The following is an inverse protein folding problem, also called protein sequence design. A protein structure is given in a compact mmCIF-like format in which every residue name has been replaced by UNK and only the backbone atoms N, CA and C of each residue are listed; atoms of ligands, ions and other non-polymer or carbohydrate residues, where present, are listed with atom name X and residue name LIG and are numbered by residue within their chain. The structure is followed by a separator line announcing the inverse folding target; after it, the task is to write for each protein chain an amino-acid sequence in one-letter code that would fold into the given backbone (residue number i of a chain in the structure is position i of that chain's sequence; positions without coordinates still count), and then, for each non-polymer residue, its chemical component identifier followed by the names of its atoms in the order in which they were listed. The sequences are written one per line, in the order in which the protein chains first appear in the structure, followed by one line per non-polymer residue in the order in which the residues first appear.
data_IF_208353591709
#
_entry.id   IF_208353591709
#
_cell.length_a   1.000
_cell.length_b   1.000
_cell.length_c   1.000
_cell.angle_alpha   90.00
_cell.angle_beta   90.00
_cell.angle_gamma   90.00
#
_symmetry.space_group_name_H-M   'P 1'
#
loop_
_entity.id
_entity.type
_entity.pdbx_description
1 polymer ?
#
# COMPACT_ATOMS: atom_id res chain seq x y z
N UNK A 1 3.24 8.80 -21.86
CA UNK A 1 2.21 8.52 -22.49
C UNK A 1 1.95 7.10 -22.57
N UNK A 2 2.33 6.17 -22.56
CA UNK A 2 1.96 4.46 -21.65
C UNK A 2 1.51 5.06 -20.54
N UNK A 3 2.11 4.88 -19.49
CA UNK A 3 1.63 4.94 -18.28
C UNK A 3 0.21 5.84 -18.13
N UNK A 4 0.66 6.96 -19.13
CA UNK A 4 -1.01 8.00 -18.64
C UNK A 4 -1.76 7.42 -19.07
N UNK A 5 -1.73 6.38 -20.00
CA UNK A 5 -3.64 6.16 -20.70
C UNK A 5 -3.74 4.88 -19.81
N UNK A 6 -2.62 4.11 -19.26
CA UNK A 6 -3.28 3.01 -18.74
C UNK A 6 -2.92 2.86 -17.24
N UNK A 7 -4.31 3.37 -16.34
CA UNK A 7 -4.32 3.54 -14.81
C UNK A 7 -3.09 2.43 -14.58
N UNK A 8 -3.19 1.21 -14.71
CA UNK A 8 -2.42 0.26 -13.50
C UNK A 8 -1.43 -0.26 -14.62
N UNK A 9 -0.45 -0.70 -14.42
CA UNK A 9 1.00 -1.13 -14.76
C UNK A 9 2.06 -1.97 -14.40
N UNK A 10 2.00 -3.03 -14.48
CA UNK A 10 3.00 -4.17 -13.63
C UNK A 10 4.32 -4.05 -14.50
N UNK A 11 5.67 -3.16 -14.41
CA UNK A 11 6.75 -3.26 -15.31
C UNK A 11 7.51 -4.19 -14.30
N UNK A 12 8.69 -4.97 -15.17
CA UNK A 12 9.89 -5.94 -15.09
C UNK A 12 11.05 -5.01 -15.80
N UNK A 13 11.54 -4.14 -14.92
CA UNK A 13 12.72 -3.72 -15.51
C UNK A 13 13.78 -4.61 -15.59
N UNK A 14 14.53 -4.67 -16.66
CA UNK A 14 15.50 -5.73 -17.04
C UNK A 14 16.96 -5.75 -17.62
N UNK A 15 17.62 -6.52 -18.02
CA UNK A 15 18.81 -6.38 -18.48
C UNK A 15 18.95 -7.65 -19.34
N UNK A 16 19.15 -7.90 -20.43
CA UNK A 16 19.04 -9.25 -21.32
C UNK A 16 20.24 -9.90 -21.24
N UNK A 17 21.26 -9.46 -20.67
CA UNK A 17 22.68 -10.54 -19.98
C UNK A 17 22.29 -10.41 -18.55
N UNK A 18 21.14 -10.48 -17.76
CA UNK A 18 21.12 -10.75 -16.77
C UNK A 18 20.18 -12.11 -16.11
N UNK A 19 21.28 -13.20 -15.97
CA UNK A 19 20.64 -14.40 -15.44
C UNK A 19 19.41 -14.58 -14.86
N UNK A 20 19.56 -13.65 -13.96
CA UNK A 20 17.84 -13.57 -13.02
C UNK A 20 16.91 -13.23 -13.48
N UNK A 21 17.14 -12.28 -14.52
CA UNK A 21 15.93 -12.15 -15.69
C UNK A 21 15.38 -13.03 -16.55
N UNK A 22 16.47 -13.35 -17.03
CA UNK A 22 16.22 -14.64 -17.84
C UNK A 22 15.15 -15.91 -17.22
N UNK A 23 16.02 -15.96 -15.80
CA UNK A 23 15.02 -16.90 -15.26
C UNK A 23 13.47 -16.66 -15.13
N UNK A 24 13.45 -15.58 -14.69
CA UNK A 24 12.12 -14.59 -14.64
C UNK A 24 11.22 -14.71 -16.00
N UNK A 25 11.84 -14.79 -16.81
CA UNK A 25 11.25 -14.28 -18.18
C UNK A 25 9.69 -15.57 -18.38
N UNK A 26 10.49 -16.44 -18.39
CA UNK A 26 8.98 -17.65 -18.52
C UNK A 26 7.72 -17.42 -17.55
N UNK A 27 8.10 -16.97 -16.32
CA UNK A 27 7.30 -16.45 -15.43
C UNK A 27 6.24 -15.41 -16.16
N UNK A 28 7.37 -14.34 -15.78
CA UNK A 28 6.84 -13.20 -16.53
C UNK A 28 5.53 -13.29 -17.83
N UNK A 29 5.82 -14.04 -18.85
CA UNK A 29 5.16 -14.05 -19.71
C UNK A 29 3.69 -15.33 -19.37
N UNK A 30 4.20 -15.89 -18.68
CA UNK A 30 2.86 -16.58 -18.20
C UNK A 30 2.25 -15.89 -17.40
N UNK A 31 2.56 -14.92 -16.72
CA UNK A 31 1.65 -13.83 -15.56
C UNK A 31 1.01 -12.92 -16.69
N UNK A 32 1.52 -12.85 -18.01
CA UNK A 32 0.94 -11.98 -18.68
C UNK A 32 0.00 -12.09 -19.18
N UNK A 33 -0.02 -13.26 -19.71
CA UNK A 33 -0.99 -14.17 -20.64
C UNK A 33 -1.86 -14.79 -19.70
N UNK A 34 -1.84 -14.92 -18.54
CA UNK A 34 -3.03 -15.02 -17.56
C UNK A 34 -3.86 -13.66 -17.37
N UNK A 35 -3.11 -12.94 -17.24
CA UNK A 35 -3.74 -11.68 -17.09
C UNK A 35 -4.49 -10.97 -17.80
N UNK A 36 -4.12 -11.37 -19.09
CA UNK A 36 -4.68 -11.04 -20.61
C UNK A 36 -5.78 -12.00 -20.38
N UNK A 37 -5.61 -13.49 -20.14
CA UNK A 37 -7.35 -14.29 -20.17
C UNK A 37 -8.17 -13.82 -18.92
N UNK A 38 -7.78 -13.32 -18.01
CA UNK A 38 -9.15 -12.71 -16.56
C UNK A 38 -9.47 -11.74 -16.95
N UNK A 39 -9.22 -10.27 -18.02
CA UNK A 39 -9.64 -9.68 -18.02
C UNK A 39 -10.19 -9.58 -19.57
N UNK A 40 -10.45 -10.93 -20.48
CA UNK A 40 -11.52 -11.11 -21.44
C UNK A 40 -12.85 -11.45 -20.52
N UNK A 41 -12.87 -11.79 -18.96
CA UNK A 41 -14.08 -12.24 -18.51
C UNK A 41 -14.05 -10.51 -17.82
N UNK A 42 -15.27 -10.12 -18.32
CA UNK A 42 -15.54 -9.07 -17.54
C UNK A 42 -15.98 -8.97 -15.89
N UNK A 43 -16.55 -10.06 -15.51
CA UNK A 43 -16.55 -10.69 -14.12
C UNK A 43 -14.92 -10.81 -13.30
N UNK A 44 -13.90 -10.92 -14.34
CA UNK A 44 -12.80 -11.53 -13.47
C UNK A 44 -11.25 -10.33 -13.75
N UNK A 45 -11.67 -9.35 -14.62
CA UNK A 45 -11.01 -8.53 -15.13
C UNK A 45 -9.87 -7.58 -14.11
N UNK A 46 -8.77 -7.99 -13.89
CA UNK A 46 -7.77 -6.91 -12.97
C UNK A 46 -7.77 -6.02 -13.86
N UNK A 47 -7.79 -4.74 -15.35
CA UNK A 47 -7.43 -4.13 -15.81
C UNK A 47 -5.79 -3.98 -15.43
N UNK A 48 -4.89 -4.51 -15.39
CA UNK A 48 -3.18 -4.26 -15.44
C UNK A 48 -2.62 -4.93 -16.13
N UNK A 49 -2.02 -3.64 -16.96
CA UNK A 49 -1.01 -3.99 -18.32
C UNK A 49 0.35 -4.44 -17.82
N UNK A 50 0.74 -5.53 -17.98
CA UNK A 50 2.23 -6.45 -17.79
C UNK A 50 3.10 -6.15 -18.82
N UNK A 51 4.05 -5.62 -18.31
CA UNK A 51 4.92 -4.58 -19.67
C UNK A 51 6.53 -4.71 -19.01
N UNK A 52 7.64 -5.09 -20.09
CA UNK A 52 8.84 -5.57 -19.65
C UNK A 52 9.89 -4.14 -20.07
N UNK A 53 10.60 -3.72 -19.96
CA UNK A 53 11.52 -2.55 -20.31
C UNK A 53 12.84 -3.25 -20.05
N UNK A 54 13.62 -3.07 -21.40
CA UNK A 54 14.86 -2.99 -21.29
C UNK A 54 16.32 -2.10 -20.94
N UNK A 55 16.57 -1.82 -19.59
CA UNK A 55 17.35 -0.90 -18.67
C UNK A 55 18.59 -0.55 -19.81
N UNK A 56 18.88 -1.87 -20.60
CA UNK A 56 20.58 -1.75 -21.42
C UNK A 56 20.09 -0.52 -22.75
N UNK A 57 18.88 -0.71 -22.81
CA UNK A 57 18.56 -0.09 -24.27
C UNK A 57 17.44 1.35 -23.73
N UNK A 58 17.33 1.29 -22.31
CA UNK A 58 16.37 2.95 -22.22
C UNK A 58 17.13 3.14 -21.22
N UNK A 59 18.40 3.35 -20.85
CA UNK A 59 19.31 3.55 -19.71
C UNK A 59 18.78 4.61 -18.70
N UNK A 60 18.31 5.74 -19.93
CA UNK A 60 17.99 7.34 -19.41
C UNK A 60 16.84 6.77 -18.20
N UNK A 61 15.17 6.47 -18.97
CA UNK A 61 14.39 6.06 -18.42
C UNK A 61 14.57 4.83 -17.03
N UNK A 62 15.32 3.97 -17.16
CA UNK A 62 15.87 3.34 -15.94
C UNK A 62 16.80 4.53 -14.73
N UNK A 63 17.41 5.30 -15.16
CA UNK A 63 17.71 6.10 -14.62
C UNK A 63 17.19 6.84 -13.90
N UNK A 64 15.95 7.38 -14.12
CA UNK A 64 15.03 8.21 -13.66
C UNK A 64 14.01 7.64 -12.90
N UNK A 65 14.21 6.11 -13.11
CA UNK A 65 13.26 5.69 -12.14
C UNK A 65 13.60 4.96 -10.79
N UNK A 66 15.10 5.37 -11.04
CA UNK A 66 16.11 4.93 -10.13
C UNK A 66 16.12 3.52 -9.55
N UNK A 67 15.84 2.94 -10.64
CA UNK A 67 16.41 1.33 -11.02
C UNK A 67 17.93 0.63 -10.27
N UNK A 68 18.12 0.06 -9.44
CA UNK A 68 19.39 -0.14 -8.55
C UNK A 68 19.95 -2.06 -9.28
N UNK A 69 19.04 -2.75 -9.63
CA UNK A 69 19.40 -3.83 -9.88
C UNK A 69 18.27 -4.58 -10.42
N UNK A 70 18.29 -5.38 -11.20
CA UNK A 70 17.69 -6.50 -11.90
C UNK A 70 17.47 -7.39 -11.57
N UNK A 71 16.39 -8.35 -11.77
CA UNK A 71 15.21 -7.93 -11.93
C UNK A 71 14.61 -6.77 -10.68
N UNK A 72 14.08 -5.87 -11.42
CA UNK A 72 13.47 -4.84 -10.70
C UNK A 72 11.63 -5.01 -11.10
N UNK A 73 11.06 -5.26 -10.00
CA UNK A 73 9.50 -5.57 -10.97
C UNK A 73 8.78 -4.33 -9.71
N UNK A 74 7.81 -3.12 -10.60
CA UNK A 74 6.99 -2.41 -9.93
C UNK A 74 5.44 -2.26 -10.87
N UNK A 75 4.92 -2.19 -9.42
CA UNK A 75 3.65 -1.22 -9.86
C UNK A 75 3.66 -0.20 -9.60
N UNK A 76 2.91 0.69 -10.84
CA UNK A 76 2.67 1.69 -11.09
C UNK A 76 0.66 2.21 -11.38
N UNK A 77 0.63 3.29 -11.05
CA UNK A 77 -1.09 3.52 -10.75
C UNK A 77 -1.08 5.14 -11.35
N UNK A 78 -1.72 5.73 -12.60
CA UNK A 78 -1.43 6.81 -13.08
C UNK A 78 -0.45 7.80 -13.10
N UNK A 79 0.38 6.85 -14.06
CA UNK A 79 1.98 7.10 -14.36
C UNK A 79 3.11 7.52 -12.78
N UNK A 80 2.11 7.07 -11.86
CA UNK A 80 3.10 7.32 -10.30
C UNK A 80 3.42 5.76 -10.21
N UNK A 81 4.89 5.05 -9.28
CA UNK A 81 5.09 4.33 -8.62
C UNK A 81 4.40 3.95 -7.62
N UNK A 82 3.31 2.77 -7.50
CA UNK A 82 1.97 3.20 -6.29
C UNK A 82 2.91 1.76 -5.41
N UNK A 83 3.80 2.18 -4.50
CA UNK A 83 4.39 1.40 -3.77
C UNK A 83 5.78 1.25 -3.70
N UNK A 84 6.09 0.18 -2.96
CA UNK A 84 7.72 -0.24 -2.69
C UNK A 84 7.51 -1.44 -4.31
N UNK A 85 8.88 -1.89 -4.66
CA UNK A 85 8.86 -2.83 -5.47
C UNK A 85 8.88 -3.67 -4.88
N UNK A 86 8.29 -5.04 -5.92
CA UNK A 86 7.55 -6.67 -5.68
C UNK A 86 8.77 -7.11 -5.05
N UNK A 87 9.06 -7.79 -3.73
CA UNK A 87 10.22 -8.90 -3.55
C UNK A 87 9.49 -9.49 -3.11
N UNK A 88 8.19 -10.13 -3.41
CA UNK A 88 7.76 -11.52 -2.97
C UNK A 88 7.42 -12.83 -3.83
N UNK A 89 7.36 -13.73 -4.05
CA UNK A 89 7.98 -15.10 -4.72
C UNK A 89 7.36 -14.58 -5.92
N UNK A 90 8.62 -15.17 -6.85
CA UNK A 90 8.18 -15.24 -8.45
C UNK A 90 7.55 -16.39 -9.22
N UNK A 91 6.40 -16.66 -8.62
CA UNK A 91 5.43 -17.45 -9.55
C UNK A 91 4.23 -17.08 -10.04
N UNK A 92 3.31 -17.17 -10.87
CA UNK A 92 2.52 -16.78 -11.20
C UNK A 92 1.61 -16.43 -10.57
N UNK A 93 0.98 -17.11 -9.40
CA UNK A 93 0.20 -17.02 -9.11
C UNK A 93 0.30 -15.91 -8.05
N UNK A 94 1.36 -16.20 -7.00
CA UNK A 94 1.84 -14.80 -6.37
C UNK A 94 1.44 -13.46 -6.88
N UNK A 95 2.34 -13.68 -7.80
CA UNK A 95 2.31 -12.14 -8.69
C UNK A 95 0.33 -12.07 -9.33
N UNK A 96 -0.05 -12.53 -9.76
CA UNK A 96 -1.76 -12.42 -10.27
C UNK A 96 -1.93 -12.54 -8.74
N UNK A 97 -2.17 -12.69 -7.17
CA UNK A 97 -2.68 -12.59 -6.18
C UNK A 97 -2.53 -11.22 -5.81
N UNK A 98 -1.09 -10.67 -6.17
CA UNK A 98 -0.21 -9.32 -5.46
C UNK A 98 -1.45 -8.19 -6.65
N UNK A 99 -1.53 -8.26 -8.19
CA UNK A 99 -2.19 -7.52 -8.91
C UNK A 99 -3.89 -7.68 -8.23
N UNK A 100 -4.49 -8.53 -8.12
CA UNK A 100 -5.77 -8.66 -7.68
C UNK A 100 -5.49 -7.79 -6.40
N UNK A 101 -4.86 -8.17 -5.10
CA UNK A 101 -4.71 -7.67 -4.02
C UNK A 101 -4.79 -5.83 -4.13
N UNK A 102 -3.87 -5.25 -4.84
CA UNK A 102 -3.06 -4.24 -5.37
C UNK A 102 -5.01 -3.25 -6.10
N UNK A 103 -5.39 -4.14 -6.66
CA UNK A 103 -6.62 -3.25 -7.51
C UNK A 103 -7.79 -3.19 -6.49
N UNK A 104 -8.40 -4.74 -6.11
CA UNK A 104 -9.05 -4.49 -5.05
C UNK A 104 -8.70 -3.51 -3.95
N UNK A 105 -7.66 -3.71 -3.26
CA UNK A 105 -7.41 -2.70 -2.69
C UNK A 105 -7.87 -1.12 -3.12
N UNK A 106 -7.36 -0.36 -4.35
CA UNK A 106 -7.85 0.52 -4.76
C UNK A 106 -9.29 0.97 -5.00
N UNK A 107 -10.18 -0.19 -5.21
CA UNK A 107 -11.71 0.14 -5.43
C UNK A 107 -12.28 0.62 -4.11
N UNK A 108 -11.66 -0.45 -3.15
CA UNK A 108 -11.86 -0.06 -1.65
C UNK A 108 -11.86 0.96 -0.96
N UNK A 109 -10.58 1.94 -1.62
CA UNK A 109 -10.25 3.01 -1.47
C UNK A 109 -11.25 4.27 -2.13
N UNK A 110 -10.99 4.14 -3.04
CA UNK A 110 -12.27 4.85 -3.58
C UNK A 110 -13.25 4.80 -3.32
N UNK A 111 -13.93 4.00 -2.76
CA UNK A 111 -15.22 3.96 -2.00
C UNK A 111 -15.39 4.42 -0.29
N UNK A 112 -14.12 4.39 0.05
CA UNK A 112 -13.86 4.93 1.21
C UNK A 112 -13.99 6.47 1.24
N UNK A 113 -13.37 7.24 0.33
CA UNK A 113 -12.62 8.59 0.26
C UNK A 113 -13.95 9.68 0.14
N UNK A 114 -14.70 9.30 -0.83
CA UNK A 114 -16.05 10.67 -1.14
C UNK A 114 -16.88 11.42 0.28
N UNK A 115 -17.30 10.14 1.07
CA UNK A 115 -18.53 10.59 2.10
C UNK A 115 -17.87 11.04 3.02
N UNK A 116 -16.07 10.52 3.41
CA UNK A 116 -15.22 10.81 4.26
C UNK A 116 -14.29 12.12 4.13
N UNK A 117 -14.04 12.56 3.00
CA UNK A 117 -13.68 14.05 2.39
C UNK A 117 -14.10 14.96 3.13
N UNK A 118 -15.83 15.00 2.82
CA UNK A 118 -16.87 15.64 2.84
C UNK A 118 -17.26 15.96 4.33
N UNK A 119 -17.17 15.13 5.12
CA UNK A 119 -17.26 15.13 6.04
C UNK A 119 -15.88 15.64 6.94
N UNK A 120 -14.58 15.37 6.53
CA UNK A 120 -13.64 15.83 7.37
C UNK A 120 -13.49 17.56 6.61
N UNK A 121 -14.24 17.91 5.40
CA UNK A 121 -13.91 19.17 5.21
C UNK A 121 -15.11 20.05 6.00
N UNK A 122 -16.29 19.36 6.26
CA UNK A 122 -17.37 19.90 7.30
C UNK A 122 -16.64 20.52 8.53
N UNK A 123 -16.11 19.83 9.41
CA UNK A 123 -15.54 19.61 10.57
C UNK A 123 -14.45 21.14 10.75
N UNK A 124 -14.54 22.20 10.86
CA UNK A 124 -14.48 23.66 10.95
C UNK A 124 -13.45 23.97 12.24
N UNK A 125 -13.64 23.15 12.97
CA UNK A 125 -12.49 22.98 14.31
C UNK A 125 -12.23 21.66 14.98
N UNK A 126 -10.92 21.35 14.81
CA UNK A 126 -10.12 20.30 15.58
C UNK A 126 -9.05 21.07 15.94
N UNK A 127 -8.39 20.42 17.55
CA UNK A 127 -7.66 21.06 18.06
C UNK A 127 -5.82 20.61 18.02
N UNK A 128 -5.90 19.75 16.59
CA UNK A 128 -4.91 19.05 16.39
C UNK A 128 -4.64 18.71 14.37
N UNK A 129 -4.53 17.17 14.30
CA UNK A 129 -4.11 17.04 13.08
C UNK A 129 -4.70 15.31 12.73
N UNK A 130 -5.81 15.78 12.30
CA UNK A 130 -6.39 13.89 11.93
C UNK A 130 -5.98 13.18 10.91
N UNK A 131 -5.49 12.27 11.22
CA UNK A 131 -4.97 11.10 9.81
C UNK A 131 -5.99 10.51 9.48
N UNK A 132 -6.25 10.09 8.44
CA UNK A 132 -7.05 8.96 8.08
C UNK A 132 -6.25 8.73 6.74
N UNK A 133 -6.22 6.76 6.53
CA UNK A 133 -5.81 6.71 5.40
C UNK A 133 -5.44 5.11 5.82
N UNK A 134 -4.50 4.30 4.35
CA UNK A 134 -3.79 3.05 4.54
C UNK A 134 -2.50 2.98 3.78
N UNK A 135 -1.27 2.26 4.49
CA UNK A 135 -0.12 2.19 4.47
C UNK A 135 -0.59 0.99 3.86
N UNK A 136 0.74 0.54 2.32
CA UNK A 136 0.90 -0.38 2.52
C UNK A 136 2.83 -0.84 2.72
N UNK A 137 3.32 -1.75 3.26
CA UNK A 137 4.49 -2.19 3.90
C UNK A 137 4.70 -3.71 3.57
N UNK A 138 6.19 -3.47 3.22
CA UNK A 138 6.15 -4.77 2.22
C UNK A 138 6.72 -6.23 3.01
N UNK A 139 6.94 -5.73 4.82
CA UNK A 139 7.63 -6.50 5.82
C UNK A 139 6.54 -6.05 6.92
N UNK A 140 6.14 -7.43 8.15
CA UNK A 140 6.27 -7.53 9.66
C UNK A 140 7.27 -8.47 9.78
N UNK A 141 8.71 -7.86 10.73
CA UNK A 141 8.58 -6.31 11.47
C UNK A 141 8.94 -5.53 10.65
N UNK A 142 8.09 -4.42 11.18
CA UNK A 142 8.26 -2.89 10.79
C UNK A 142 8.22 -1.73 11.38
N UNK A 143 8.60 -0.87 11.26
CA UNK A 143 8.43 0.45 12.75
C UNK A 143 7.08 1.24 12.11
N UNK A 144 6.78 1.81 12.40
CA UNK A 144 5.85 2.96 11.55
C UNK A 144 5.52 4.27 12.30
N UNK A 145 6.24 5.45 11.99
CA UNK A 145 6.31 7.05 12.66
C UNK A 145 5.35 7.44 11.72
N UNK A 146 4.38 8.26 12.95
CA UNK A 146 3.78 9.32 12.28
C UNK A 146 4.56 10.66 13.06
N UNK A 147 5.10 11.37 11.83
CA UNK A 147 5.87 12.79 12.22
C UNK A 147 5.11 13.98 11.71
N UNK A 148 4.92 14.81 12.85
CA UNK A 148 4.52 16.32 12.19
C UNK A 148 5.34 17.20 11.63
N UNK A 149 5.62 17.73 10.54
CA UNK A 149 6.20 18.25 9.36
C UNK A 149 5.67 19.50 8.85
N UNK A 150 6.40 21.04 8.83
CA UNK A 150 5.47 21.86 8.51
C UNK A 150 6.74 22.58 7.22
N UNK A 151 6.26 23.49 6.05
CA UNK A 151 7.37 24.19 5.08
C UNK A 151 7.69 25.35 5.68
N UNK A 152 6.48 26.07 7.10
CA UNK A 152 7.26 27.78 6.97
C UNK A 152 7.34 27.54 9.06
N UNK A 153 7.38 26.33 9.17
CA UNK A 153 7.56 26.20 10.78
C UNK A 153 8.78 25.36 11.10
N UNK A 154 9.66 25.66 12.01
CA UNK A 154 10.48 24.26 12.95
C UNK A 154 9.79 23.93 13.94
N UNK A 155 9.56 22.55 13.64
CA UNK A 155 8.82 21.78 14.46
C UNK A 155 9.87 21.06 15.72
N UNK A 156 9.88 21.63 16.94
CA UNK A 156 11.27 21.19 17.67
C UNK A 156 10.10 19.75 18.66
N UNK A 157 10.79 18.32 18.20
CA UNK A 157 9.83 16.98 18.50
C UNK A 157 9.86 16.92 19.73
N UNK A 158 11.01 17.51 21.06
CA UNK A 158 10.88 17.22 21.99
C UNK A 158 10.16 18.52 22.76
N UNK A 159 9.10 19.29 21.76
CA UNK A 159 8.17 20.23 23.10
C UNK A 159 6.97 20.37 21.82
N UNK A 160 7.07 19.52 21.00
CA UNK A 160 5.47 19.25 20.25
C UNK A 160 4.91 18.14 21.21
N UNK A 161 3.37 18.79 21.37
CA UNK A 161 2.20 17.43 22.46
C UNK A 161 2.32 16.95 21.34
N UNK A 162 2.37 15.62 21.20
CA UNK A 162 1.75 14.42 20.71
C UNK A 162 0.41 13.98 21.11
N UNK A 163 -0.06 14.52 22.02
CA UNK A 163 -1.48 13.80 22.44
C UNK A 163 -2.33 13.64 21.36
N UNK A 164 -2.84 12.42 20.66
CA UNK A 164 -3.78 11.87 20.15
C UNK A 164 -5.18 11.05 20.63
N UNK A 165 -5.98 10.80 19.57
CA UNK A 165 -7.01 9.43 20.08
C UNK A 165 -6.69 8.71 18.31
N UNK A 166 -6.70 7.60 19.12
CA UNK A 166 -6.56 6.31 17.97
C UNK A 166 -8.27 5.76 17.64
N UNK A 167 -8.71 6.65 16.95
CA UNK A 167 -10.29 6.17 16.09
C UNK A 167 -10.29 4.91 15.73
N UNK A 168 -9.91 4.26 15.15
CA UNK A 168 -9.30 2.82 14.56
C UNK A 168 -7.95 2.91 14.20
N UNK A 169 -7.15 1.40 14.22
CA UNK A 169 -6.23 1.17 13.75
C UNK A 169 -6.16 -0.18 13.97
N UNK A 170 -5.76 -0.40 12.16
CA UNK A 170 -5.47 -2.31 11.66
C UNK A 170 -4.67 -2.51 11.19
N UNK A 171 -4.26 -3.86 11.07
CA UNK A 171 -3.26 -4.82 10.14
C UNK A 171 -4.07 -5.22 9.18
N UNK A 172 -3.85 -5.33 8.24
CA UNK A 172 -3.99 -6.31 7.15
C UNK A 172 -4.42 -6.10 5.74
N UNK A 173 -5.26 -6.61 5.02
CA UNK A 173 -6.14 -6.15 3.84
C UNK A 173 -7.48 -5.31 4.48
N UNK A 174 -7.26 -3.90 4.27
CA UNK A 174 -8.63 -3.45 4.37
C UNK A 174 -9.75 -4.04 3.88
N UNK A 175 -10.65 -4.40 5.06
CA UNK A 175 -11.69 -5.35 4.29
C UNK A 175 -13.17 -3.77 3.93
N UNK A 176 -14.25 -4.80 3.15
CA UNK A 176 -14.93 -3.81 3.25
C UNK A 176 -16.03 -3.76 4.21
N UNK A 177 -16.79 -2.49 4.12
CA UNK A 177 -17.26 -2.40 5.74
C UNK A 177 -18.52 -2.96 6.18
N UNK A 178 -18.84 -3.48 4.91
CA UNK A 178 -20.06 -5.01 5.39
C UNK A 178 -19.42 -6.03 5.85
N UNK A 179 -18.12 -6.68 5.19
CA UNK A 179 -17.38 -7.43 6.36
C UNK A 179 -16.76 -7.30 7.43
N UNK A 180 -16.31 -6.18 7.24
CA UNK A 180 -16.03 -5.44 9.23
C UNK A 180 -17.04 -5.59 9.98
N UNK A 181 -17.89 -5.36 9.50
CA UNK A 181 -19.09 -4.66 10.09
C UNK A 181 -19.42 -6.49 10.55
N UNK A 182 -19.41 -7.64 10.04
CA UNK A 182 -19.19 -8.99 10.32
C UNK A 182 -18.01 -9.81 11.49
N UNK A 183 -17.41 -9.27 10.91
CA UNK A 183 -15.83 -9.67 11.74
C UNK A 183 -16.07 -9.11 13.32
N UNK A 184 -16.26 -7.23 13.42
CA UNK A 184 -16.48 -7.05 14.67
C UNK A 184 -17.57 -7.51 15.15
N UNK A 185 -18.45 -8.77 15.22
CA UNK A 185 -19.29 -9.15 15.70
C UNK A 185 -18.94 -10.53 16.64
N UNK A 186 -17.94 -10.86 16.10
CA UNK A 186 -17.10 -12.18 16.59
C UNK A 186 -16.11 -12.06 17.72
N UNK A 187 -16.10 -12.69 19.09
CA UNK A 187 -15.45 -12.53 20.34
C UNK A 187 -14.27 -12.41 20.06
N UNK A 188 -13.81 -13.47 19.22
CA UNK A 188 -12.13 -13.48 18.94
C UNK A 188 -11.31 -12.53 18.11
N UNK A 189 -12.31 -11.50 17.35
CA UNK A 189 -11.70 -10.04 16.68
C UNK A 189 -11.90 -9.02 17.66
N UNK A 190 -12.77 -9.04 18.80
CA UNK A 190 -12.66 -7.98 19.62
C UNK A 190 -11.33 -7.54 19.87
N UNK A 191 -10.08 -8.48 20.05
CA UNK A 191 -8.55 -8.23 19.97
C UNK A 191 -7.37 -7.29 19.25
N UNK A 192 -8.63 -7.77 18.32
CA UNK A 192 -7.87 -7.52 16.84
C UNK A 192 -7.40 -6.02 16.23
N UNK A 193 -8.36 -4.39 17.40
CA UNK A 193 -7.74 -3.66 17.37
C UNK A 193 -7.60 -3.51 18.76
N UNK A 194 -6.60 -3.69 19.63
CA UNK A 194 -6.70 -2.95 20.87
C UNK A 194 -6.29 -1.62 21.10
N UNK A 195 -5.92 -0.87 19.90
CA UNK A 195 -5.72 0.87 20.66
C UNK A 195 -7.31 1.36 19.57
N UNK A 196 -8.66 0.82 19.37
CA UNK A 196 -9.14 1.66 19.06
C UNK A 196 -10.31 2.20 20.24
N UNK A 197 -9.92 3.45 20.01
CA UNK A 197 -11.04 4.43 20.86
C UNK A 197 -10.20 5.03 21.82
N UNK A 198 -8.60 4.28 22.17
CA UNK A 198 -7.56 4.92 23.14
C UNK A 198 -6.95 6.18 22.84
N UNK A 199 -7.70 7.05 24.01
CA UNK A 199 -7.21 8.19 24.32
C UNK A 199 -5.99 8.38 24.89
N UNK A 200 -4.96 8.84 24.43
CA UNK A 200 -3.33 9.41 24.80
C UNK A 200 -2.65 10.77 25.26
N UNK A 201 -3.09 10.84 26.31
CA UNK A 201 -2.85 12.18 26.51
C UNK A 201 -1.86 12.42 27.30
N UNK A 202 -0.14 13.52 26.69
CA UNK A 202 0.78 13.35 27.46
C UNK A 202 0.84 15.33 28.74
N UNK A 203 0.42 14.75 29.56
CA UNK A 203 0.93 15.61 30.58
C UNK A 203 1.89 16.59 30.61
N UNK A 204 3.16 15.85 31.00
CA UNK A 204 4.13 16.50 30.73
C UNK A 204 4.82 16.63 29.47
N UNK A 205 6.09 17.96 29.41
CA UNK A 205 6.46 18.34 28.38
C UNK A 205 8.12 17.26 28.48
N UNK A 206 8.18 17.08 27.07
CA UNK A 206 9.24 15.95 26.35
C UNK A 206 8.90 14.48 26.93
N UNK A 207 7.59 14.12 26.95
CA UNK A 207 7.10 12.83 27.12
C UNK A 207 6.31 12.68 25.13
N UNK A 208 6.17 11.22 24.97
CA UNK A 208 5.65 10.39 23.67
C UNK A 208 5.08 9.57 24.29
N UNK A 209 3.77 9.16 24.00
CA UNK A 209 3.43 7.65 23.62
C UNK A 209 4.02 7.11 22.78
N UNK A 210 4.64 5.50 22.94
CA UNK A 210 5.52 4.35 21.98
C UNK A 210 4.08 3.18 22.11
N UNK A 211 3.90 3.37 20.94
CA UNK A 211 2.69 2.14 21.09
C UNK A 211 3.73 0.87 20.27
N UNK A 212 3.79 -0.21 20.94
CA UNK A 212 4.41 -1.57 20.62
C UNK A 212 3.15 -2.71 20.24
N UNK A 213 3.10 -2.71 19.01
CA UNK A 213 1.82 -3.94 18.63
C UNK A 213 2.43 -5.32 18.11
N UNK A 214 2.22 -6.38 18.47
CA UNK A 214 2.58 -8.38 17.93
C UNK A 214 1.58 -8.08 17.07
N UNK A 215 1.81 -7.79 15.53
CA UNK A 215 0.77 -8.25 14.26
C UNK A 215 0.97 -9.55 14.16
N UNK A 216 0.15 -10.40 14.44
CA UNK A 216 0.30 -11.85 13.98
C UNK A 216 -0.98 -12.50 12.75
N UNK A 217 -0.38 -12.23 11.44
CA UNK A 217 -1.18 -12.84 10.47
C UNK A 217 -2.37 -14.15 10.71
N UNK A 218 -3.25 -13.88 10.91
CA UNK A 218 -4.67 -15.32 10.87
C UNK A 218 -4.98 -15.32 9.26
N UNK A 219 -4.66 -16.70 8.85
CA UNK A 219 -5.27 -16.80 7.66
C UNK A 219 -6.82 -17.84 7.53
N UNK A 220 -7.58 -17.53 6.60
CA UNK A 220 -9.07 -18.58 7.52
C UNK A 220 -9.65 -19.03 6.02
N UNK A 221 -9.56 -20.06 6.51
CA UNK A 221 -10.05 -20.88 5.34
C UNK A 221 -11.78 -21.05 4.83
#
# INVERSE_FOLDING_TARGET
MYLSENPYVFVNFLAPWCIWCQRLEPTWEATAEEVERLNENENESIDVDIVKVDCVANRNLCGTQRIQAFPTLRFFKDSQQYGIDYKQDRTVSAMIDFLKQKVELEKTMEDWHPRRKQRMLEIKEHPGCMVSGHVLVNRVPGNFHIEARSLHHNLNAAMTNLSHIVNHLSFGTPLARDLQRKVSKYPQFQSAHPLDGGSFINRDYHQAHHHYSKVVSTHFE
#
